data_IF_395403291105
#
_entry.id   IF_395403291105
#
_cell.length_a   1.000
_cell.length_b   1.000
_cell.length_c   1.000
_cell.angle_alpha   90.00
_cell.angle_beta   90.00
_cell.angle_gamma   90.00
#
_symmetry.space_group_name_H-M   'P 1'
#
loop_
_entity.id
_entity.type
_entity.pdbx_description
1 polymer ?
#
# COMPACT_ATOMS: atom_id res chain seq x y z
N UNK A 1 -0.73 -0.22 -0.86
CA UNK A 1 -1.00 1.00 -1.91
C UNK A 1 -0.30 2.34 -1.21
N UNK A 2 0.97 2.77 -1.77
CA UNK A 2 1.89 3.66 -1.07
C UNK A 2 1.34 5.39 -1.80
N UNK A 3 1.44 6.43 -1.52
CA UNK A 3 1.93 7.33 -1.94
C UNK A 3 2.36 7.34 -3.94
N UNK A 4 3.57 7.19 -3.55
CA UNK A 4 4.46 7.41 -4.99
C UNK A 4 5.64 6.88 -5.31
N UNK A 5 5.86 6.73 -6.59
CA UNK A 5 7.25 6.12 -6.50
C UNK A 5 8.26 7.14 -6.00
N UNK A 6 9.50 6.75 -5.57
CA UNK A 6 10.22 8.02 -5.35
C UNK A 6 10.94 8.19 -6.73
N UNK A 7 11.74 9.25 -6.39
CA UNK A 7 12.25 9.83 -7.63
C UNK A 7 13.75 8.93 -8.18
N UNK A 8 14.36 8.05 -7.39
CA UNK A 8 15.85 7.85 -7.30
C UNK A 8 15.32 6.34 -6.72
N UNK A 9 14.01 5.75 -6.15
CA UNK A 9 13.64 4.28 -6.19
C UNK A 9 12.61 4.03 -7.52
N UNK A 10 11.47 3.61 -7.36
CA UNK A 10 10.39 3.35 -8.23
C UNK A 10 10.40 4.38 -9.54
N UNK A 11 10.50 5.21 -9.38
CA UNK A 11 10.57 6.69 -10.45
C UNK A 11 11.56 5.82 -11.99
N UNK A 12 13.21 5.62 -10.75
CA UNK A 12 14.40 5.00 -11.98
C UNK A 12 13.99 3.50 -12.17
N UNK A 13 13.26 3.11 -11.15
CA UNK A 13 13.88 1.79 -11.32
C UNK A 13 12.31 1.04 -12.37
N UNK A 14 11.23 1.74 -12.18
CA UNK A 14 10.21 1.27 -13.16
C UNK A 14 9.34 0.16 -11.99
N UNK A 15 9.45 0.22 -10.75
CA UNK A 15 8.94 -0.53 -10.40
C UNK A 15 9.12 -0.42 -8.28
N UNK A 16 7.69 -0.31 -8.10
CA UNK A 16 6.80 0.80 -6.92
C UNK A 16 8.43 0.54 -5.83
N UNK A 17 8.00 1.07 -4.47
CA UNK A 17 9.53 0.49 -3.87
C UNK A 17 10.81 0.01 -3.59
N UNK A 18 11.23 -0.06 -5.05
CA UNK A 18 12.12 -0.61 -5.32
C UNK A 18 13.94 -0.04 -5.40
N UNK A 19 15.47 -0.11 -4.75
CA UNK A 19 15.80 0.81 -4.92
C UNK A 19 16.02 1.57 -3.60
N UNK A 20 15.31 1.67 -2.85
CA UNK A 20 15.00 2.74 -1.53
C UNK A 20 14.85 1.81 -0.15
N UNK A 21 15.22 2.76 0.74
CA UNK A 21 15.03 2.36 1.98
C UNK A 21 13.42 1.99 2.26
N UNK A 22 12.45 2.82 2.22
CA UNK A 22 10.88 1.77 2.42
C UNK A 22 11.05 0.98 1.58
N UNK A 23 11.45 0.61 0.71
CA UNK A 23 11.61 -0.81 -0.26
C UNK A 23 12.22 -1.58 0.82
N UNK A 24 13.21 -1.15 1.42
CA UNK A 24 13.88 -2.44 1.94
C UNK A 24 12.88 -2.85 3.27
N UNK A 25 12.40 -2.23 3.62
CA UNK A 25 11.81 -2.37 5.19
C UNK A 25 9.98 -3.23 4.40
N UNK A 26 9.10 -2.50 3.17
CA UNK A 26 8.16 -3.23 2.60
C UNK A 26 8.63 -4.65 2.11
N UNK A 27 9.71 -4.43 1.04
CA UNK A 27 9.69 -5.81 0.92
C UNK A 27 9.92 -7.06 1.60
N UNK A 28 11.01 -7.09 2.65
CA UNK A 28 11.73 -7.52 3.71
C UNK A 28 10.10 -8.23 4.68
N UNK A 29 9.15 -7.35 4.82
CA UNK A 29 7.66 -7.61 5.20
C UNK A 29 7.01 -8.42 4.80
N UNK A 30 7.34 -8.36 3.51
CA UNK A 30 6.13 -8.82 2.62
C UNK A 30 7.20 -10.09 2.64
N UNK A 31 8.09 -10.49 2.05
CA UNK A 31 8.37 -11.72 2.31
C UNK A 31 8.56 -12.60 3.72
N UNK A 32 8.60 -12.30 4.84
CA UNK A 32 8.24 -12.63 5.94
C UNK A 32 6.75 -13.03 6.18
N UNK A 33 5.93 -12.37 5.78
CA UNK A 33 4.69 -13.13 5.45
C UNK A 33 4.02 -13.74 4.35
N UNK A 34 4.96 -13.83 3.60
CA UNK A 34 4.73 -15.15 2.11
C UNK A 34 4.50 -14.76 1.04
N UNK A 35 4.92 -13.57 1.04
CA UNK A 35 3.91 -12.72 -0.24
C UNK A 35 4.92 -12.13 -1.33
N UNK A 36 5.94 -12.07 -0.78
CA UNK A 36 7.55 -12.26 -1.59
C UNK A 36 8.51 -13.42 -1.78
N UNK A 37 8.89 -13.58 -2.75
CA UNK A 37 9.95 -14.91 -3.00
C UNK A 37 11.20 -14.55 -1.97
N UNK A 38 11.48 -13.15 -1.89
CA UNK A 38 13.06 -12.82 -1.51
C UNK A 38 12.79 -11.43 -0.33
N UNK A 39 13.57 -11.19 0.03
CA UNK A 39 13.54 -10.03 1.39
C UNK A 39 14.18 -8.38 1.05
N UNK A 40 14.58 -8.74 -0.67
CA UNK A 40 14.94 -7.66 -1.09
C UNK A 40 14.34 -6.85 -2.76
N UNK A 41 14.69 -5.56 -2.65
CA UNK A 41 14.20 -5.19 -4.26
C UNK A 41 14.84 -4.23 -4.44
N UNK A 42 15.76 -4.41 -5.66
CA UNK A 42 17.53 -3.21 -5.76
C UNK A 42 16.92 -2.51 -7.35
N UNK A 43 16.71 -3.97 -8.11
CA UNK A 43 16.23 -2.76 -9.48
C UNK A 43 14.78 -4.03 -9.87
N UNK A 44 14.72 -3.62 -11.55
CA UNK A 44 13.56 -4.43 -12.10
C UNK A 44 13.64 -5.84 -12.14
N UNK A 45 14.82 -6.04 -12.32
CA UNK A 45 15.09 -8.02 -13.01
C UNK A 45 15.74 -8.46 -11.86
N UNK A 46 15.75 -8.22 -10.54
CA UNK A 46 16.34 -8.39 -9.43
C UNK A 46 15.60 -10.28 -8.96
N UNK A 47 14.56 -10.52 -9.85
CA UNK A 47 13.90 -11.90 -9.66
C UNK A 47 12.75 -11.82 -8.42
N UNK A 48 12.74 -10.73 -7.82
CA UNK A 48 11.67 -10.27 -7.21
C UNK A 48 10.09 -10.49 -7.55
N UNK A 49 9.59 -11.46 -7.17
CA UNK A 49 8.18 -11.89 -7.41
C UNK A 49 6.92 -11.90 -6.29
N UNK A 50 6.14 -11.13 -6.28
CA UNK A 50 4.99 -11.47 -5.96
C UNK A 50 3.63 -12.44 -6.00
N UNK A 51 3.25 -13.23 -4.41
CA UNK A 51 2.67 -13.79 -4.68
C UNK A 51 1.27 -13.47 -3.75
N UNK A 52 -0.17 -13.52 -4.52
CA UNK A 52 -1.18 -13.19 -3.82
C UNK A 52 -0.88 -11.58 -3.00
N UNK A 53 -0.17 -10.67 -3.82
CA UNK A 53 0.35 -8.89 -3.50
C UNK A 53 0.28 -8.56 -4.93
N UNK A 54 -0.30 -7.29 -4.79
CA UNK A 54 0.20 -6.42 -5.98
C UNK A 54 0.50 -5.15 -5.30
N UNK A 55 1.70 -4.33 -5.60
CA UNK A 55 1.73 -2.97 -5.03
C UNK A 55 1.87 -1.38 -6.27
N UNK A 56 0.40 -1.06 -5.49
CA UNK A 56 0.08 0.38 -6.41
C UNK A 56 0.87 1.10 -5.51
N UNK A 57 0.14 2.89 -5.79
CA UNK A 57 0.78 3.94 -5.52
C UNK A 57 -0.43 5.02 -5.99
N UNK A 58 -0.64 5.87 -5.37
CA UNK A 58 -1.63 7.18 -5.04
C UNK A 58 -1.59 7.94 -6.58
N UNK A 59 -0.30 8.16 -7.05
CA UNK A 59 0.58 8.99 -7.99
C UNK A 59 1.43 7.89 -8.73
N UNK A 60 1.32 8.38 -9.82
CA UNK A 60 2.16 7.55 -10.92
C UNK A 60 3.74 7.80 -11.20
N UNK A 61 3.80 9.38 -10.72
CA UNK A 61 5.45 9.96 -11.05
C UNK A 61 5.65 10.51 -9.68
N UNK A 62 6.69 10.65 -9.84
CA UNK A 62 7.73 11.17 -8.65
C UNK A 62 6.94 12.53 -8.53
N UNK A 63 5.89 13.25 -7.29
CA UNK A 63 5.90 14.47 -7.09
C UNK A 63 7.44 15.13 -6.96
N UNK A 64 7.13 16.52 -7.02
CA UNK A 64 8.29 17.62 -6.59
C UNK A 64 8.22 17.12 -4.54
N UNK A 65 9.53 17.41 -4.52
CA UNK A 65 9.27 17.22 -2.83
C UNK A 65 8.69 16.05 -2.25
N UNK A 66 8.46 14.73 -2.84
CA UNK A 66 7.28 13.75 -2.62
C UNK A 66 5.94 14.17 -2.02
N UNK A 67 5.37 15.77 -2.54
CA UNK A 67 4.31 15.62 -1.83
C UNK A 67 3.54 16.22 -3.15
N UNK A 68 2.53 15.16 -3.76
CA UNK A 68 1.69 15.56 -4.64
C UNK A 68 0.88 16.71 -4.09
N UNK A 69 0.15 17.30 -5.60
CA UNK A 69 -0.83 18.43 -5.39
C UNK A 69 -2.02 17.33 -5.33
N UNK A 70 -3.41 18.31 -4.87
CA UNK A 70 -4.47 17.61 -5.33
C UNK A 70 -4.91 17.37 -6.60
N UNK A 71 -3.82 18.41 -7.77
CA UNK A 71 -4.49 17.89 -8.72
C UNK A 71 -3.77 16.97 -9.57
N UNK A 72 -2.44 16.85 -9.31
CA UNK A 72 -1.94 15.15 -9.51
C UNK A 72 -2.40 14.09 -8.73
N UNK A 73 -3.05 14.39 -7.75
CA UNK A 73 -3.79 13.26 -7.21
C UNK A 73 -4.98 12.46 -8.10
N UNK A 74 -5.95 13.84 -8.13
CA UNK A 74 -7.22 13.83 -9.08
C UNK A 74 -6.57 13.34 -10.92
N UNK A 75 -5.75 13.85 -11.24
CA UNK A 75 -5.16 13.02 -12.71
C UNK A 75 -4.76 11.19 -12.39
N UNK A 76 -4.28 11.22 -11.50
CA UNK A 76 -3.98 9.79 -11.25
C UNK A 76 -5.01 9.10 -10.82
N UNK A 77 -5.97 9.23 -10.13
CA UNK A 77 -7.32 8.47 -9.65
C UNK A 77 -8.00 7.81 -10.54
N UNK A 78 -7.68 7.65 -12.00
CA UNK A 78 -8.71 7.18 -12.97
C UNK A 78 -7.83 5.97 -12.95
N UNK A 79 -6.01 6.20 -12.91
CA UNK A 79 -5.73 4.43 -13.39
C UNK A 79 -6.13 3.81 -11.92
N UNK A 80 -5.85 4.40 -10.57
CA UNK A 80 -5.99 3.18 -9.57
C UNK A 80 -7.27 3.01 -9.15
N UNK A 81 -8.43 3.63 -9.97
CA UNK A 81 -9.89 3.15 -10.35
C UNK A 81 -9.90 1.59 -11.07
N UNK A 82 -9.08 1.83 -12.30
CA UNK A 82 -8.66 1.15 -13.15
C UNK A 82 -8.30 -0.23 -12.75
N UNK A 83 -7.35 -0.05 -12.03
CA UNK A 83 -6.23 -1.04 -10.89
C UNK A 83 -7.59 -1.58 -10.26
N UNK A 84 -8.35 -1.15 -9.76
CA UNK A 84 -9.32 -2.05 -8.68
C UNK A 84 -10.51 -2.95 -9.08
N UNK A 85 -10.79 -2.29 -10.70
CA UNK A 85 -12.10 -2.98 -11.32
C UNK A 85 -10.88 -4.45 -12.13
N UNK A 86 -9.83 -4.52 -12.11
CA UNK A 86 -9.08 -5.08 -13.13
C UNK A 86 -9.29 -6.59 -12.11
N UNK A 87 -8.72 -6.10 -10.81
CA UNK A 87 -8.68 -7.13 -9.31
C UNK A 87 -10.10 -7.32 -9.04
N UNK A 88 -10.50 -8.25 -9.30
CA UNK A 88 -11.64 -8.63 -8.66
C UNK A 88 -11.93 -9.48 -7.56
N UNK A 89 -11.15 -10.55 -7.13
CA UNK A 89 -10.45 -11.13 -5.94
C UNK A 89 -9.18 -10.29 -5.12
N UNK A 90 -9.54 -8.88 -4.56
CA UNK A 90 -9.40 -7.99 -3.68
C UNK A 90 -9.80 -8.32 -2.46
N UNK A 91 -9.50 -9.07 -1.29
CA UNK A 91 -9.87 -8.93 0.06
C UNK A 91 -9.39 -8.08 1.29
N UNK A 92 -8.05 -7.71 0.89
CA UNK A 92 -7.39 -7.04 1.83
C UNK A 92 -6.87 -5.77 0.75
N UNK A 93 -6.48 -4.46 1.65
CA UNK A 93 -5.48 -3.70 1.20
C UNK A 93 -4.58 -2.87 2.50
N UNK A 94 -3.73 -2.39 2.09
CA UNK A 94 -2.88 -1.85 3.08
C UNK A 94 -2.65 -0.77 2.88
N UNK A 95 -3.24 0.79 3.14
CA UNK A 95 -2.85 1.43 2.94
C UNK A 95 -1.71 2.12 3.43
N UNK A 96 -0.33 2.40 3.14
CA UNK A 96 0.52 2.86 3.18
C UNK A 96 1.03 4.21 3.40
N UNK A 97 0.74 4.48 4.60
CA UNK A 97 0.53 6.51 4.75
C UNK A 97 -0.76 6.52 4.69
N UNK A 98 -0.96 8.00 5.27
CA UNK A 98 -2.19 8.30 5.53
C UNK A 98 -2.73 8.96 4.24
N UNK A 99 -1.99 9.19 2.93
CA UNK A 99 -2.08 9.39 1.81
C UNK A 99 -2.75 8.58 0.65
N UNK A 100 -1.97 7.76 1.04
CA UNK A 100 -2.35 6.03 0.58
C UNK A 100 -3.65 5.48 1.16
N UNK A 101 -3.92 5.53 2.00
CA UNK A 101 -5.21 5.08 2.76
C UNK A 101 -6.28 6.40 2.53
N UNK A 102 -6.03 7.26 2.57
CA UNK A 102 -7.36 8.37 2.05
C UNK A 102 -7.21 7.88 0.84
N UNK A 103 -6.18 7.88 0.09
CA UNK A 103 -6.81 7.73 -1.66
C UNK A 103 -7.58 6.60 -1.96
N UNK A 104 -7.32 5.41 -1.40
CA UNK A 104 -8.56 3.95 -1.25
C UNK A 104 -9.66 4.40 -0.77
N UNK A 105 -9.76 5.67 0.20
CA UNK A 105 -11.09 5.55 0.85
C UNK A 105 -12.28 6.55 -0.69
N UNK A 106 -11.27 7.24 -1.38
CA UNK A 106 -11.63 8.52 -1.92
C UNK A 106 -12.39 7.34 -3.82
N UNK A 107 -11.23 6.35 -3.97
CA UNK A 107 -11.62 5.24 -4.71
C UNK A 107 -12.61 4.28 -4.71
N UNK A 108 -13.16 4.22 -3.69
CA UNK A 108 -14.11 3.26 -2.71
C UNK A 108 -15.48 4.36 -3.00
N UNK A 109 -15.35 5.02 -2.56
CA UNK A 109 -16.66 6.10 -2.69
C UNK A 109 -16.74 6.17 -4.15
N UNK A 110 -16.05 6.82 -4.87
CA UNK A 110 -16.35 6.94 -6.83
C UNK A 110 -16.65 5.84 -6.81
N UNK A 111 -16.60 4.08 -6.46
CA UNK A 111 -16.76 2.98 -7.17
C UNK A 111 -18.56 2.60 -6.54
N UNK A 112 -18.62 3.36 -5.36
CA UNK A 112 -20.45 3.20 -4.78
C UNK A 112 -19.95 2.62 -3.88
N UNK A 113 -19.00 2.28 -2.79
CA UNK A 113 -18.33 1.53 -2.02
C UNK A 113 -18.26 1.97 -0.74
N UNK A 114 -18.95 2.99 -0.10
CA UNK A 114 -18.91 4.28 0.73
C UNK A 114 -18.04 2.97 2.33
N UNK A 115 -17.29 3.31 3.07
CA UNK A 115 -16.72 2.92 4.74
C UNK A 115 -18.13 2.60 5.21
N UNK A 116 -18.07 1.66 6.13
CA UNK A 116 -19.19 1.90 7.32
C UNK A 116 -19.03 2.89 7.96
N UNK A 117 -18.23 3.70 8.14
CA UNK A 117 -18.69 4.87 9.60
C UNK A 117 -17.89 5.98 8.59
N UNK A 118 -18.64 6.89 8.56
CA UNK A 118 -18.76 8.60 8.10
C UNK A 118 -17.17 8.74 8.07
N UNK A 119 -16.00 9.39 8.76
CA UNK A 119 -15.05 9.14 9.00
C UNK A 119 -13.81 8.49 9.69
N UNK A 120 -13.85 7.57 8.94
CA UNK A 120 -12.76 6.54 9.28
C UNK A 120 -11.29 7.17 9.94
N UNK A 121 -10.82 6.96 11.20
CA UNK A 121 -9.75 7.53 11.55
C UNK A 121 -8.54 6.33 11.08
N UNK A 122 -7.73 7.18 10.59
CA UNK A 122 -6.22 6.59 10.41
C UNK A 122 -5.31 6.30 11.52
N UNK A 123 -5.05 5.12 12.05
CA UNK A 123 -3.86 4.46 12.94
C UNK A 123 -3.49 3.14 12.18
N UNK A 124 -2.32 3.39 12.92
CA UNK A 124 -1.70 2.04 12.46
C UNK A 124 -2.11 0.89 12.88
N UNK A 125 -2.43 -0.29 12.11
CA UNK A 125 -3.16 -1.39 12.20
C UNK A 125 -4.62 -1.43 12.38
N UNK A 126 -5.70 -0.01 12.25
CA UNK A 126 -6.58 0.01 12.29
C UNK A 126 -6.96 -0.54 11.30
N UNK A 127 -8.37 -1.13 11.14
CA UNK A 127 -8.74 -1.62 10.00
C UNK A 127 -10.40 -0.78 9.96
N UNK A 128 -10.63 -0.76 8.59
CA UNK A 128 -11.89 -0.53 7.90
C UNK A 128 -12.57 -1.89 6.99
N UNK A 129 -13.47 -1.88 7.41
CA UNK A 129 -14.26 -3.48 6.99
C UNK A 129 -15.44 -2.85 5.59
N UNK A 130 -15.42 -2.77 4.55
CA UNK A 130 -16.36 -2.58 3.68
C UNK A 130 -17.46 -3.85 3.70
N UNK A 131 -18.81 -3.21 3.44
CA UNK A 131 -20.12 -4.20 3.03
C UNK A 131 -19.70 -5.42 1.85
N UNK A 132 -18.84 -5.26 1.13
CA UNK A 132 -18.24 -6.08 0.24
C UNK A 132 -17.48 -7.25 0.87
N UNK A 133 -17.29 -7.21 2.31
CA UNK A 133 -16.31 -8.07 2.70
C UNK A 133 -14.75 -7.52 2.69
N UNK A 134 -14.34 -6.20 1.51
CA UNK A 134 -12.95 -5.72 1.61
C UNK A 134 -12.12 -5.58 2.83
N UNK A 135 -11.19 -5.92 3.03
CA UNK A 135 -10.98 -5.02 4.42
C UNK A 135 -9.44 -4.36 4.00
N UNK A 136 -9.80 -2.65 4.30
CA UNK A 136 -8.81 -1.98 4.53
C UNK A 136 -7.77 -1.56 5.74
N UNK A 137 -6.77 -1.50 5.62
CA UNK A 137 -6.12 -1.85 6.84
C UNK A 137 -4.71 -0.77 7.17
N UNK A 138 -5.00 0.58 8.08
CA UNK A 138 -4.03 1.31 8.19
C UNK A 138 -2.91 1.37 8.07
N UNK A 139 -1.60 1.58 7.28
CA UNK A 139 -0.07 1.28 8.21
C UNK A 139 0.38 2.72 8.07
N UNK A 140 1.37 2.77 8.97
CA UNK A 140 2.53 4.17 9.33
C UNK A 140 2.88 3.77 7.52
N UNK A 141 3.52 4.87 6.69
CA UNK A 141 4.51 4.75 5.55
C UNK A 141 6.30 4.51 6.21
N UNK A 142 6.55 3.43 5.39
CA UNK A 142 8.01 3.09 5.92
C UNK A 142 8.84 3.80 5.70
N UNK A 143 9.00 5.10 5.79
CA UNK A 143 9.93 6.15 5.12
C UNK A 143 10.80 6.33 6.24
N UNK A 144 12.04 6.53 6.05
CA UNK A 144 13.24 7.21 6.81
C UNK A 144 12.71 7.64 8.01
N UNK A 145 11.90 9.02 7.78
CA UNK A 145 11.60 9.69 9.24
C UNK A 145 10.45 8.85 10.01
N UNK A 146 9.68 8.02 9.75
CA UNK A 146 8.69 6.61 10.38
C UNK A 146 9.88 5.52 11.16
N UNK A 147 10.72 5.34 10.68
CA UNK A 147 11.43 4.45 10.72
C UNK A 147 12.79 4.69 11.75
N UNK A 148 13.57 5.87 11.67
CA UNK A 148 14.73 6.65 12.14
C UNK A 148 13.65 6.87 13.79
N UNK A 149 12.92 7.44 13.62
CA UNK A 149 12.16 7.98 14.71
C UNK A 149 11.04 6.87 15.88
N UNK A 150 11.53 5.56 15.25
CA UNK A 150 10.86 4.80 15.76
C UNK A 150 9.21 4.60 16.11
N UNK A 151 8.72 5.86 14.59
CA UNK A 151 7.16 5.25 14.76
C UNK A 151 7.03 4.70 14.31
N UNK A 152 7.52 3.70 13.35
CA UNK A 152 7.40 2.62 12.86
C UNK A 152 8.57 2.01 12.66
N UNK A 153 8.06 0.47 13.64
CA UNK A 153 9.30 -0.22 13.77
C UNK A 153 8.86 -1.78 12.86
N UNK A 154 10.19 -2.64 12.86
CA UNK A 154 9.71 -3.98 12.11
C UNK A 154 8.67 -4.59 12.65
N UNK A 155 8.41 -5.41 13.89
CA UNK A 155 7.60 -5.96 14.70
C UNK A 155 6.13 -5.04 14.25
N UNK A 156 6.34 -4.15 14.28
CA UNK A 156 4.77 -3.03 13.81
C UNK A 156 4.64 -3.19 12.12
N UNK A 157 5.13 -3.38 11.57
CA UNK A 157 5.07 -3.51 9.84
C UNK A 157 4.85 -4.67 9.70
N UNK A 158 5.66 -5.89 10.44
CA UNK A 158 5.42 -7.31 10.30
C UNK A 158 3.76 -7.64 10.56
N UNK A 159 3.47 -6.95 11.63
CA UNK A 159 2.04 -7.48 12.43
C UNK A 159 0.88 -7.13 11.11
N UNK A 160 1.14 -5.95 11.00
CA UNK A 160 0.42 -5.29 9.56
C UNK A 160 0.04 -6.25 8.82
N UNK A 161 1.06 -7.21 8.02
CA UNK A 161 0.96 -8.39 7.08
C UNK A 161 0.54 -9.55 7.33
N UNK A 162 1.14 -10.04 8.53
CA UNK A 162 0.71 -11.13 8.94
C UNK A 162 -0.84 -10.93 9.51
N UNK A 163 -1.62 -10.02 9.78
CA UNK A 163 -3.16 -9.72 9.58
C UNK A 163 -3.40 -9.79 8.18
N UNK A 164 -3.07 -8.84 7.51
CA UNK A 164 -3.21 -9.40 6.20
C UNK A 164 -3.31 -10.73 5.91
N UNK A 165 -2.64 -11.00 5.67
CA UNK A 165 -2.47 -12.53 5.58
C UNK A 165 -3.57 -13.51 5.93
N UNK A 166 -3.47 -13.77 7.33
CA UNK A 166 -4.86 -14.41 8.29
C UNK A 166 -6.06 -14.07 7.27
N UNK A 167 -6.31 -12.34 7.27
CA UNK A 167 -7.58 -12.29 6.61
C UNK A 167 -7.79 -13.42 5.24
N UNK A 168 -6.91 -13.16 4.17
CA UNK A 168 -6.80 -13.77 2.99
C UNK A 168 -6.77 -15.28 2.90
N UNK A 169 -6.27 -16.10 4.64
CA UNK A 169 -6.59 -17.25 4.70
C UNK A 169 -7.88 -17.48 5.64
N UNK A 170 -8.29 -17.10 6.03
CA UNK A 170 -9.99 -17.00 6.48
C UNK A 170 -10.74 -17.13 5.45
N UNK A 171 -11.88 -18.60 5.52
CA UNK A 171 -12.66 -18.65 4.62
C UNK A 171 -13.74 -17.27 3.92
N UNK A 172 -13.54 -17.16 3.21
CA UNK A 172 -14.92 -16.30 2.65
C UNK A 172 -16.34 -16.95 2.91
N UNK A 173 -16.92 -15.58 3.92
CA UNK A 173 -18.32 -15.82 5.05
C UNK A 173 -19.05 -14.91 3.56
#
# INVERSE_FOLDING_TARGET
>A
MGLAPAANGGNRTGRMFTGDESGHWLYRALWEAGFANQPTSEHRDDGLALSRAYVSATVRCAPPANKPTLEEIAACQPYLLEELVLFDRIRVVVGLGRIGWQAYLRVRKAMGAAPPVARPEFGHGVETRFADGVTLIACYHPSQQNTFTGKLTRPMLRAVFAKAKKILDSPVR
#
